data_IF_923938797408
#
_entry.id   IF_923938797408
#
_cell.length_a   1.000
_cell.length_b   1.000
_cell.length_c   1.000
_cell.angle_alpha   90.00
_cell.angle_beta   90.00
_cell.angle_gamma   90.00
#
_symmetry.space_group_name_H-M   'P 1'
#
loop_
_entity.id
_entity.type
_entity.pdbx_description
1 polymer ?
#
# COMPACT_ATOMS: atom_id res chain seq x y z
N UNK A 1 9.33 88.33 -0.58
CA UNK A 1 10.25 86.99 0.72
C UNK A 1 8.91 86.27 1.26
N UNK A 2 8.65 85.30 0.67
CA UNK A 2 7.82 84.45 1.77
C UNK A 2 8.39 83.09 0.76
N UNK A 3 8.70 82.46 1.60
CA UNK A 3 9.63 80.94 1.52
C UNK A 3 8.49 79.79 2.16
N UNK A 4 8.33 79.30 1.41
CA UNK A 4 7.29 78.35 1.53
C UNK A 4 8.31 76.91 2.37
N UNK A 5 7.96 76.53 3.43
CA UNK A 5 8.82 75.39 3.87
C UNK A 5 7.85 74.50 3.49
N UNK A 6 8.39 73.19 2.40
CA UNK A 6 7.68 72.41 2.08
C UNK A 6 8.21 71.05 3.04
N UNK A 7 7.27 70.80 3.64
CA UNK A 7 7.24 69.77 5.40
C UNK A 7 7.11 68.22 4.48
N UNK A 8 8.15 68.47 4.02
CA UNK A 8 8.47 66.34 4.09
C UNK A 8 8.45 65.65 5.13
N UNK A 9 7.55 65.58 5.66
CA UNK A 9 7.02 64.32 6.47
C UNK A 9 7.27 63.15 5.70
N UNK A 10 8.50 62.63 5.59
CA UNK A 10 8.34 61.25 5.23
C UNK A 10 8.08 59.95 6.26
N UNK A 11 7.29 59.78 5.92
CA UNK A 11 6.66 58.22 7.00
C UNK A 11 7.52 57.23 6.56
N UNK A 12 8.81 57.39 7.40
CA UNK A 12 9.90 56.28 7.62
C UNK A 12 9.42 55.29 8.83
N UNK A 13 8.44 54.27 7.80
CA UNK A 13 8.55 52.83 9.19
C UNK A 13 10.33 52.55 10.14
N UNK A 14 9.82 52.76 10.84
CA UNK A 14 10.90 52.44 11.99
C UNK A 14 11.69 51.35 11.67
N UNK A 15 13.03 50.63 11.83
CA UNK A 15 13.66 49.93 10.98
C UNK A 15 13.14 48.79 12.01
N UNK A 16 12.95 48.88 13.68
CA UNK A 16 12.41 48.31 14.59
C UNK A 16 11.01 47.39 14.23
N UNK A 17 10.08 47.76 13.31
CA UNK A 17 8.98 47.55 12.93
C UNK A 17 8.97 46.40 12.35
N UNK A 18 9.97 47.01 10.71
CA UNK A 18 10.70 46.05 9.95
C UNK A 18 10.77 44.47 10.52
N UNK A 19 11.65 44.75 11.58
CA UNK A 19 12.35 43.94 12.07
C UNK A 19 11.43 42.87 12.79
N UNK A 20 10.40 43.53 13.72
CA UNK A 20 9.65 42.54 14.17
C UNK A 20 8.37 41.81 13.50
N UNK A 21 8.00 43.02 12.40
CA UNK A 21 6.84 42.21 10.90
C UNK A 21 8.07 40.85 10.48
N UNK A 22 9.16 41.46 10.27
CA UNK A 22 10.22 40.02 9.65
C UNK A 22 9.64 38.59 10.36
N UNK A 23 10.20 39.12 11.92
CA UNK A 23 10.24 38.06 12.92
C UNK A 23 8.87 37.34 12.87
N UNK A 24 7.86 38.10 13.20
CA UNK A 24 6.94 37.66 12.94
C UNK A 24 6.43 36.66 12.08
N UNK A 25 6.33 37.36 10.80
CA UNK A 25 6.43 36.38 9.80
C UNK A 25 7.08 35.02 9.50
N UNK A 26 8.06 35.39 10.16
CA UNK A 26 9.39 34.26 9.65
C UNK A 26 8.67 32.86 10.46
N UNK A 27 8.19 33.25 12.07
CA UNK A 27 7.83 32.94 12.87
C UNK A 27 6.75 31.98 12.58
N UNK A 28 5.62 32.59 11.79
CA UNK A 28 4.51 32.09 11.18
C UNK A 28 4.90 30.97 10.10
N UNK A 29 5.85 31.17 9.33
CA UNK A 29 6.19 30.04 8.02
C UNK A 29 6.66 28.60 8.96
N UNK A 30 7.72 29.28 9.65
CA UNK A 30 8.21 27.97 10.96
C UNK A 30 7.32 27.05 11.44
N UNK A 31 6.28 28.31 12.10
CA UNK A 31 4.90 27.09 12.55
C UNK A 31 4.46 26.47 11.55
N UNK A 32 3.81 27.24 10.61
CA UNK A 32 3.07 26.38 9.46
C UNK A 32 3.72 25.38 8.39
N UNK A 33 5.25 25.32 8.71
CA UNK A 33 5.89 24.26 8.20
C UNK A 33 5.66 22.92 9.19
N UNK A 34 6.28 23.21 10.67
CA UNK A 34 5.75 22.40 11.38
C UNK A 34 4.75 21.60 11.58
N UNK A 35 3.50 22.38 11.85
CA UNK A 35 2.05 22.01 11.49
C UNK A 35 1.81 20.93 10.15
N UNK A 36 2.14 21.30 9.16
CA UNK A 36 1.99 20.64 7.87
C UNK A 36 3.03 18.99 8.11
N UNK A 37 4.26 19.36 8.54
CA UNK A 37 4.75 18.28 9.20
C UNK A 37 4.22 17.40 9.90
N UNK A 38 4.01 17.92 11.23
CA UNK A 38 3.29 16.86 11.57
C UNK A 38 1.58 16.36 11.70
N UNK A 39 0.89 17.05 10.62
CA UNK A 39 0.03 16.74 10.24
C UNK A 39 0.80 15.20 8.57
N UNK A 40 1.33 15.34 8.39
CA UNK A 40 1.88 14.30 7.30
C UNK A 40 2.03 12.91 8.18
N UNK A 41 3.02 13.33 9.53
CA UNK A 41 3.31 12.35 10.47
C UNK A 41 1.98 11.79 10.84
N UNK A 42 1.52 12.45 11.33
CA UNK A 42 -0.05 11.64 12.10
C UNK A 42 -0.73 11.14 10.90
N UNK A 43 -1.05 11.66 9.70
CA UNK A 43 -1.23 11.02 8.24
C UNK A 43 -0.72 10.27 7.43
N UNK A 44 0.03 9.87 7.62
CA UNK A 44 1.55 8.96 7.03
C UNK A 44 0.91 7.94 6.53
N UNK A 45 0.30 7.00 7.46
CA UNK A 45 -0.09 5.42 7.39
C UNK A 45 -1.80 5.78 6.33
N UNK A 46 -2.99 6.71 6.31
CA UNK A 46 -3.34 6.86 5.82
C UNK A 46 -2.92 7.33 4.02
N UNK A 47 -1.95 7.95 4.00
CA UNK A 47 -1.36 8.84 2.69
C UNK A 47 -0.68 7.25 1.90
N UNK A 48 0.06 6.37 2.87
CA UNK A 48 0.80 5.10 2.36
C UNK A 48 -0.08 3.87 2.52
N UNK A 49 -1.01 4.04 3.13
CA UNK A 49 -2.09 2.50 2.87
C UNK A 49 -3.57 3.09 2.92
N UNK A 50 -4.14 3.78 1.44
CA UNK A 50 -5.74 4.25 1.49
C UNK A 50 -6.33 2.84 1.80
N UNK A 51 -6.90 2.60 3.11
CA UNK A 51 -7.82 1.16 3.04
C UNK A 51 -8.91 1.46 2.37
N UNK A 52 -8.83 0.30 1.79
CA UNK A 52 -10.07 -0.33 0.98
C UNK A 52 -10.81 -1.11 1.78
N UNK A 53 -12.08 -1.21 2.42
CA UNK A 53 -12.85 -1.85 3.13
C UNK A 53 -14.01 -2.84 1.74
N UNK A 54 -14.22 -4.44 2.59
CA UNK A 54 -14.88 -4.84 1.66
C UNK A 54 -16.22 -4.62 0.95
N UNK A 55 -16.53 -4.54 -0.45
CA UNK A 55 -17.81 -4.18 -0.87
C UNK A 55 -18.61 -5.77 -0.53
N UNK A 56 -19.37 -5.29 0.18
CA UNK A 56 -21.03 -6.32 0.45
C UNK A 56 -21.53 -6.89 -0.79
N UNK A 57 -21.01 -5.95 -1.34
CA UNK A 57 -21.91 -6.10 -3.11
C UNK A 57 -21.02 -6.86 -4.11
N UNK A 58 -19.90 -7.04 -3.71
CA UNK A 58 -18.82 -8.02 -4.33
C UNK A 58 -19.27 -9.01 -4.74
N UNK A 59 -19.74 -9.56 -5.91
CA UNK A 59 -20.23 -10.69 -6.58
C UNK A 59 -19.19 -11.72 -7.51
N UNK A 60 -18.92 -12.72 -6.82
CA UNK A 60 -17.75 -13.72 -7.42
C UNK A 60 -18.24 -14.19 -8.83
N UNK A 61 -19.69 -14.18 -9.26
CA UNK A 61 -20.59 -14.23 -10.17
C UNK A 61 -20.71 -15.69 -10.35
N UNK A 62 -21.83 -16.09 -10.63
CA UNK A 62 -22.25 -17.01 -10.69
C UNK A 62 -21.21 -18.68 -11.53
N UNK A 63 -21.17 -19.70 -10.49
CA UNK A 63 -19.67 -20.48 -11.12
C UNK A 63 -18.89 -19.68 -11.06
N UNK A 64 -18.12 -19.36 -10.31
CA UNK A 64 -16.95 -18.98 -9.73
C UNK A 64 -16.26 -20.29 -8.90
N UNK A 65 -15.03 -20.49 -9.20
CA UNK A 65 -14.56 -21.27 -8.55
C UNK A 65 -13.50 -21.05 -7.54
N UNK A 66 -13.75 -19.31 -6.93
CA UNK A 66 -12.48 -18.44 -5.76
C UNK A 66 -13.66 -18.73 -4.72
N UNK A 67 -13.67 -19.09 -3.80
CA UNK A 67 -14.01 -18.80 -2.54
C UNK A 67 -13.63 -18.53 -1.21
N UNK A 68 -13.89 -17.90 -0.16
CA UNK A 68 -13.54 -17.05 0.67
C UNK A 68 -13.00 -18.21 1.66
N UNK A 69 -12.22 -17.36 2.17
CA UNK A 69 -10.99 -18.05 2.75
C UNK A 69 -10.15 -17.45 3.87
N UNK A 70 -10.00 -18.01 5.15
CA UNK A 70 -9.09 -16.94 6.26
C UNK A 70 -8.63 -17.66 6.93
N UNK A 71 -7.45 -17.51 7.52
CA UNK A 71 -6.32 -18.04 8.29
C UNK A 71 -5.73 -16.85 9.18
N UNK A 72 -4.39 -16.86 9.91
CA UNK A 72 -4.04 -15.94 10.71
C UNK A 72 -2.54 -16.30 10.60
N UNK A 73 -2.22 -14.95 10.51
CA UNK A 73 -0.66 -14.58 10.40
C UNK A 73 0.24 -15.23 11.77
N UNK A 74 1.30 -15.27 12.21
CA UNK A 74 1.73 -15.88 13.13
C UNK A 74 1.95 -14.67 14.43
N UNK A 75 1.49 -13.27 14.16
CA UNK A 75 1.07 -12.77 15.63
C UNK A 75 -0.32 -12.72 15.73
N UNK A 76 -1.20 -13.52 15.38
CA UNK A 76 -2.89 -13.56 15.39
C UNK A 76 -3.46 -12.83 14.79
N UNK A 77 -3.33 -12.11 13.99
CA UNK A 77 -4.15 -11.23 12.83
C UNK A 77 -4.67 -12.15 11.82
N UNK A 78 -6.16 -12.21 11.76
CA UNK A 78 -6.82 -13.12 10.94
C UNK A 78 -6.91 -11.91 10.02
N UNK A 79 -6.99 -12.92 8.69
CA UNK A 79 -6.72 -12.38 7.48
C UNK A 79 -7.96 -13.06 6.30
N UNK A 80 -8.00 -12.22 5.54
CA UNK A 80 -9.02 -12.50 4.28
C UNK A 80 -8.52 -12.74 2.94
N UNK A 81 -8.95 -14.25 2.43
CA UNK A 81 -8.22 -14.01 1.11
C UNK A 81 -9.69 -14.88 0.04
N UNK A 82 -9.64 -14.77 -0.89
CA UNK A 82 -9.62 -15.82 -2.01
C UNK A 82 -8.77 -16.78 -2.61
N UNK A 83 -9.75 -18.10 -2.59
CA UNK A 83 -9.11 -19.09 -3.35
C UNK A 83 -10.02 -19.93 -4.62
N UNK A 84 -9.01 -19.38 -5.06
CA UNK A 84 -9.55 -20.74 -6.44
C UNK A 84 -9.34 -21.83 -6.66
N UNK A 85 -9.52 -22.61 -6.07
CA UNK A 85 -9.00 -23.80 -5.99
C UNK A 85 -9.32 -24.73 -7.50
N UNK A 86 -8.33 -25.74 -7.80
CA UNK A 86 -8.37 -26.79 -8.70
C UNK A 86 -7.83 -27.92 -8.52
N UNK A 87 -8.21 -29.31 -9.25
CA UNK A 87 -7.80 -30.44 -8.55
C UNK A 87 -6.41 -30.56 -8.76
N UNK A 88 -6.09 -30.79 -10.06
CA UNK A 88 -4.65 -30.83 -11.16
C UNK A 88 -4.32 -29.33 -11.58
N UNK A 89 -3.65 -28.34 -10.92
CA UNK A 89 -3.24 -27.00 -11.33
C UNK A 89 -2.05 -27.52 -11.80
N UNK A 90 -2.02 -26.80 -12.93
CA UNK A 90 -0.21 -26.75 -13.44
C UNK A 90 0.06 -25.78 -12.73
N UNK A 91 -0.18 -25.01 -11.85
CA UNK A 91 0.54 -23.98 -11.26
C UNK A 91 -0.48 -23.32 -9.87
N UNK A 92 0.32 -23.16 -8.91
CA UNK A 92 0.15 -22.50 -7.50
C UNK A 92 0.20 -20.94 -7.89
N UNK A 93 -0.75 -19.87 -7.88
CA UNK A 93 -0.36 -18.74 -7.66
C UNK A 93 -0.65 -17.72 -6.52
N UNK A 94 0.42 -17.21 -5.78
CA UNK A 94 0.07 -16.57 -4.50
C UNK A 94 0.19 -15.09 -5.10
N UNK A 95 -1.16 -13.98 -5.21
CA UNK A 95 -1.27 -12.83 -5.45
C UNK A 95 -1.38 -11.80 -4.25
N UNK A 96 -0.24 -11.22 -4.81
CA UNK A 96 0.24 -9.47 -3.63
C UNK A 96 -0.46 -8.62 -3.93
N UNK A 97 -1.61 -7.61 -3.32
CA UNK A 97 -2.30 -7.02 -3.88
C UNK A 97 -1.64 -5.44 -3.81
N UNK A 98 -1.41 -4.74 -4.54
CA UNK A 98 -1.24 -3.54 -4.28
C UNK A 98 -1.94 -2.19 -3.07
N UNK A 99 -1.45 -0.97 -2.95
CA UNK A 99 -1.53 -0.04 -2.20
C UNK A 99 -3.43 -0.05 -2.12
N UNK A 100 -4.01 -0.08 -3.48
CA UNK A 100 -5.69 0.52 -3.76
C UNK A 100 -5.86 -0.84 -3.66
N UNK A 101 -6.87 -0.97 -2.96
CA UNK A 101 -8.19 -2.04 -3.12
C UNK A 101 -7.87 -3.30 -2.10
N UNK A 102 -8.78 -3.95 -1.91
CA UNK A 102 -8.44 -5.40 -1.49
C UNK A 102 -9.00 -6.62 -2.58
N UNK A 103 -8.94 -7.34 -2.02
CA UNK A 103 -8.70 -8.81 -3.03
C UNK A 103 -10.13 -8.91 -3.61
N UNK A 104 -11.29 -8.55 -3.08
CA UNK A 104 -12.81 -8.93 -3.71
C UNK A 104 -12.68 -7.43 -4.87
N UNK A 105 -12.19 -6.66 -4.95
CA UNK A 105 -11.51 -5.56 -6.46
C UNK A 105 -10.63 -6.49 -7.18
N UNK A 106 -9.83 -7.85 -7.09
CA UNK A 106 -9.12 -8.37 -7.94
C UNK A 106 -9.66 -9.94 -8.17
N UNK A 107 -11.14 -9.91 -7.73
CA UNK A 107 -11.93 -11.43 -8.00
C UNK A 107 -11.97 -11.46 -9.34
N UNK A 108 -11.86 -10.38 -10.08
CA UNK A 108 -12.20 -11.06 -11.63
C UNK A 108 -10.78 -11.31 -12.25
N UNK A 109 -9.63 -10.65 -11.71
CA UNK A 109 -8.18 -11.06 -12.06
C UNK A 109 -7.83 -12.23 -11.35
N UNK A 110 -8.27 -12.44 -10.19
CA UNK A 110 -8.15 -13.98 -9.91
C UNK A 110 -8.91 -15.01 -11.17
N UNK A 111 -10.17 -14.98 -10.98
CA UNK A 111 -10.73 -16.08 -12.07
C UNK A 111 -10.10 -15.96 -13.28
N UNK A 112 -9.83 -14.48 -13.76
CA UNK A 112 -8.72 -14.62 -15.12
C UNK A 112 -7.71 -15.94 -14.98
N UNK A 113 -6.99 -15.35 -14.10
CA UNK A 113 -5.49 -15.68 -13.83
C UNK A 113 -5.54 -17.58 -13.81
N UNK A 114 -6.66 -18.18 -12.73
CA UNK A 114 -6.97 -19.07 -12.73
C UNK A 114 -7.67 -19.85 -14.12
N UNK A 115 -8.67 -19.19 -15.10
CA UNK A 115 -8.72 -20.06 -15.91
C UNK A 115 -7.99 -20.01 -17.08
N UNK A 116 -7.11 -18.98 -17.29
CA UNK A 116 -6.36 -18.63 -18.39
C UNK A 116 -4.99 -19.39 -18.05
N UNK A 117 -4.56 -19.93 -17.13
CA UNK A 117 -3.25 -20.99 -16.91
C UNK A 117 -3.62 -22.15 -16.10
N UNK A 118 -4.68 -22.60 -16.15
CA UNK A 118 -5.25 -23.65 -15.55
C UNK A 118 -4.24 -23.39 -13.63
N UNK A 119 -4.83 -22.55 -12.91
CA UNK A 119 -3.65 -22.54 -12.10
C UNK A 119 -4.89 -22.44 -10.85
N UNK A 120 -4.51 -22.83 -9.85
CA UNK A 120 -4.93 -22.41 -8.25
C UNK A 120 -4.47 -21.28 -8.02
N UNK A 121 -5.22 -20.31 -7.55
CA UNK A 121 -4.86 -19.13 -7.25
C UNK A 121 -5.85 -18.41 -5.85
N UNK A 122 -4.54 -18.05 -5.01
CA UNK A 122 -5.20 -17.39 -4.16
C UNK A 122 -4.40 -16.12 -3.75
N UNK A 123 -5.47 -15.10 -3.48
CA UNK A 123 -5.08 -13.83 -3.35
C UNK A 123 -5.55 -13.09 -1.53
N UNK A 124 -4.76 -13.02 -1.01
CA UNK A 124 -5.13 -12.24 0.68
C UNK A 124 -5.03 -10.95 0.53
N UNK A 125 -6.09 -10.25 1.19
CA UNK A 125 -6.44 -9.00 1.38
C UNK A 125 -4.75 -8.58 2.80
N UNK A 126 -4.16 -7.90 2.54
CA UNK A 126 -3.34 -7.77 3.73
C UNK A 126 -4.27 -6.92 4.93
N UNK A 127 -3.70 -6.74 6.12
CA UNK A 127 -4.60 -6.54 7.59
C UNK A 127 -4.84 -4.71 7.19
N UNK A 128 -6.14 -4.84 7.59
CA UNK A 128 -6.96 -3.69 7.32
C UNK A 128 -7.16 -3.16 6.31
N UNK A 129 -6.83 -4.20 4.97
CA UNK A 129 -8.15 -4.11 4.02
C UNK A 129 -9.22 -5.39 3.67
N UNK A 130 -10.15 -5.19 3.06
CA UNK A 130 -10.88 -6.05 2.76
C UNK A 130 -11.52 -6.17 4.05
N UNK A 131 -11.82 -7.54 4.57
CA UNK A 131 -12.31 -8.15 5.45
C UNK A 131 -10.98 -8.77 6.80
N UNK A 132 -9.70 -8.38 6.46
CA UNK A 132 -8.65 -8.56 7.22
C UNK A 132 -9.18 -7.59 8.26
N UNK A 133 -8.31 -8.10 9.60
CA UNK A 133 -8.22 -7.45 10.56
C UNK A 133 -6.86 -6.43 10.79
N UNK A 134 -6.70 -5.77 11.57
CA UNK A 134 -5.70 -4.99 12.04
C UNK A 134 -5.31 -3.85 11.45
N UNK A 135 -4.00 -3.38 11.44
CA UNK A 135 -3.76 -2.15 10.65
C UNK A 135 -2.51 -2.23 10.23
N UNK A 136 -2.07 -1.85 8.84
CA UNK A 136 -0.99 -1.89 7.72
C UNK A 136 -0.12 -1.62 8.31
N UNK A 137 1.31 -2.39 8.27
CA UNK A 137 2.43 -1.67 8.62
C UNK A 137 3.53 -2.73 7.52
N UNK A 138 4.56 -2.07 7.35
CA UNK A 138 5.80 -2.70 6.35
C UNK A 138 5.99 -4.37 6.99
N UNK A 139 6.12 -4.51 8.30
CA UNK A 139 6.08 -5.68 8.77
C UNK A 139 5.23 -6.60 8.66
N UNK A 140 3.76 -5.96 9.43
CA UNK A 140 2.68 -6.29 9.17
C UNK A 140 2.61 -7.05 8.31
N UNK A 141 2.85 -6.35 7.10
CA UNK A 141 2.11 -6.60 5.32
C UNK A 141 3.04 -7.89 4.86
N UNK A 142 4.30 -7.65 5.54
CA UNK A 142 5.10 -9.24 5.05
C UNK A 142 4.70 -10.71 6.04
N UNK A 143 4.39 -10.29 7.31
CA UNK A 143 3.59 -11.68 7.96
C UNK A 143 2.32 -12.06 6.96
N UNK A 144 1.56 -11.00 7.01
CA UNK A 144 0.52 -11.68 5.92
C UNK A 144 0.60 -12.08 4.52
N UNK A 145 1.82 -12.25 3.98
CA UNK A 145 1.98 -12.85 2.87
C UNK A 145 2.71 -14.08 3.21
N UNK A 146 3.88 -14.32 4.56
CA UNK A 146 4.14 -15.33 4.80
C UNK A 146 2.91 -16.32 5.36
N UNK A 147 1.95 -15.78 5.95
CA UNK A 147 0.87 -16.67 6.68
C UNK A 147 -0.21 -17.18 5.32
N UNK A 148 0.04 -16.59 4.19
CA UNK A 148 -0.86 -16.88 2.76
C UNK A 148 0.31 -17.92 2.19
N UNK A 149 1.47 -17.27 2.53
CA UNK A 149 2.19 -18.52 2.06
C UNK A 149 1.93 -20.30 2.48
N UNK A 150 2.22 -20.06 3.94
CA UNK A 150 2.16 -21.25 5.01
C UNK A 150 0.67 -22.23 4.42
N UNK A 151 -0.22 -21.14 4.37
CA UNK A 151 -1.60 -21.69 3.73
C UNK A 151 -1.27 -22.76 2.84
N UNK A 152 -0.85 -22.25 2.00
CA UNK A 152 -0.80 -23.03 0.49
C UNK A 152 0.23 -24.38 0.73
N UNK A 153 1.53 -23.96 1.47
CA UNK A 153 1.83 -25.24 1.87
C UNK A 153 1.74 -26.23 3.08
N UNK A 154 1.32 -25.85 4.08
CA UNK A 154 0.47 -26.49 5.30
C UNK A 154 -0.93 -27.62 4.94
N UNK A 155 -1.42 -26.48 4.82
CA UNK A 155 -2.62 -26.62 4.49
C UNK A 155 -3.64 -26.96 3.46
N UNK A 156 -3.30 -26.54 2.26
CA UNK A 156 -3.41 -27.10 0.76
C UNK A 156 -2.39 -27.99 0.59
N UNK A 157 -1.45 -27.83 0.93
CA UNK A 157 -0.25 -29.33 0.52
C UNK A 157 0.40 -28.91 -0.43
N UNK A 158 0.64 -27.96 -0.72
CA UNK A 158 1.12 -27.33 -2.25
C UNK A 158 2.78 -27.47 -2.08
N UNK A 159 3.73 -28.11 -2.99
CA UNK A 159 4.93 -27.95 -3.13
C UNK A 159 5.52 -26.65 -3.36
N UNK A 160 6.59 -26.32 -2.96
CA UNK A 160 7.12 -24.72 -3.01
C UNK A 160 7.50 -24.37 -4.62
N UNK A 161 8.10 -25.69 -5.40
CA UNK A 161 8.41 -25.69 -6.45
C UNK A 161 7.39 -25.04 -7.02
N UNK A 162 5.50 -25.28 -6.60
CA UNK A 162 4.47 -25.09 -7.82
C UNK A 162 4.26 -23.98 -7.44
N UNK A 163 4.72 -22.62 -6.74
CA UNK A 163 4.06 -21.80 -6.33
C UNK A 163 4.99 -20.48 -7.09
N UNK A 164 4.11 -19.66 -7.95
CA UNK A 164 4.37 -18.61 -8.70
C UNK A 164 3.66 -17.25 -7.81
N UNK A 165 4.92 -16.73 -7.45
CA UNK A 165 3.75 -15.07 -6.63
C UNK A 165 4.01 -14.32 -7.20
N UNK A 166 2.89 -13.92 -7.66
CA UNK A 166 2.87 -12.63 -8.52
C UNK A 166 2.06 -11.10 -7.60
N UNK A 167 2.71 -10.24 -8.01
CA UNK A 167 2.78 -9.22 -7.17
C UNK A 167 2.43 -7.96 -8.11
N UNK A 168 1.89 -7.04 -6.94
CA UNK A 168 1.50 -5.88 -7.72
C UNK A 168 1.94 -4.33 -6.94
N UNK A 169 2.83 -3.32 -7.65
CA UNK A 169 3.09 -2.34 -6.98
C UNK A 169 3.56 -2.38 -5.42
N UNK A 170 2.94 -1.48 -3.93
CA UNK A 170 3.05 -1.97 -2.83
C UNK A 170 3.98 -3.53 -2.72
N UNK A 171 2.86 -4.72 -3.45
CA UNK A 171 3.19 -5.83 -3.04
C UNK A 171 4.44 -6.71 -3.07
N UNK A 172 4.81 -5.88 -4.23
CA UNK A 172 6.29 -6.35 -5.11
C UNK A 172 7.43 -6.13 -4.07
N UNK A 173 7.66 -5.40 -2.76
CA UNK A 173 8.86 -5.32 -1.92
C UNK A 173 8.19 -6.72 -1.23
N UNK A 174 7.25 -6.89 -0.78
CA UNK A 174 6.58 -7.98 0.41
C UNK A 174 7.35 -9.55 -0.80
N UNK A 175 6.45 -9.43 -1.60
CA UNK A 175 6.81 -10.70 -2.72
C UNK A 175 8.08 -10.64 -2.90
N UNK A 176 9.08 -9.66 -2.88
CA UNK A 176 10.42 -10.17 -3.38
C UNK A 176 10.85 -10.41 -2.01
N UNK A 177 10.90 -10.09 -0.71
CA UNK A 177 10.93 -10.65 0.40
C UNK A 177 10.67 -12.12 0.85
N UNK A 178 9.49 -12.42 0.67
CA UNK A 178 8.82 -13.45 0.91
C UNK A 178 9.95 -14.78 -0.65
N UNK A 179 10.05 -14.16 -1.12
CA UNK A 179 10.68 -14.95 -2.45
C UNK A 179 12.36 -15.51 -2.03
N UNK A 180 12.68 -14.23 -1.79
CA UNK A 180 14.27 -14.33 -0.91
C UNK A 180 14.20 -15.57 0.09
N UNK A 181 13.09 -15.39 1.07
CA UNK A 181 12.98 -15.98 2.20
C UNK A 181 12.20 -17.66 1.92
N UNK A 182 12.09 -17.95 1.12
CA UNK A 182 11.40 -19.11 0.97
C UNK A 182 11.58 -20.05 -0.28
N UNK A 183 12.85 -19.32 -1.16
CA UNK A 183 13.12 -19.87 -2.39
C UNK A 183 12.13 -20.36 -3.31
N UNK A 184 11.20 -19.60 -3.58
CA UNK A 184 10.08 -19.73 -4.50
C UNK A 184 10.70 -19.69 -6.13
N UNK A 185 10.02 -20.52 -7.18
CA UNK A 185 10.74 -20.76 -8.02
C UNK A 185 10.43 -19.37 -8.70
N UNK A 186 9.69 -18.91 -9.45
CA UNK A 186 9.46 -17.88 -9.62
C UNK A 186 8.34 -16.46 -8.99
N UNK A 187 8.74 -15.55 -9.33
CA UNK A 187 7.56 -14.09 -8.94
C UNK A 187 7.96 -13.01 -10.14
N UNK A 188 6.70 -12.63 -10.63
CA UNK A 188 6.37 -11.47 -10.99
C UNK A 188 5.73 -10.31 -10.44
N UNK A 189 6.09 -9.37 -10.99
CA UNK A 189 6.04 -8.37 -10.53
C UNK A 189 5.59 -7.05 -11.34
N UNK A 190 4.24 -6.79 -10.98
CA UNK A 190 3.75 -5.49 -12.30
C UNK A 190 3.69 -4.33 -11.55
N UNK A 191 3.70 -3.23 -12.23
CA UNK A 191 3.60 -2.05 -12.09
C UNK A 191 4.65 -1.39 -10.52
N UNK A 192 5.48 -2.23 -10.89
CA UNK A 192 6.76 -1.59 -9.67
C UNK A 192 7.47 -0.80 -9.94
N UNK A 193 8.46 0.49 -9.09
CA UNK A 193 9.47 0.70 -9.21
C UNK A 193 10.85 0.45 -8.86
N UNK A 194 11.43 0.32 -9.83
CA UNK A 194 13.26 -0.24 -9.18
C UNK A 194 13.72 0.78 -8.18
N UNK A 195 13.51 1.82 -7.99
CA UNK A 195 13.94 2.85 -6.98
C UNK A 195 13.31 3.94 -7.17
N UNK A 196 13.05 4.75 -5.60
CA UNK A 196 12.44 5.92 -5.57
C UNK A 196 12.84 6.92 -7.06
N UNK A 197 14.72 6.88 -6.49
CA UNK A 197 15.30 7.75 -7.63
C UNK A 197 15.00 7.65 -9.36
N UNK A 198 14.51 6.35 -9.13
CA UNK A 198 14.62 5.93 -11.04
C UNK A 198 13.36 6.66 -11.20
N UNK A 199 11.96 7.06 -10.62
CA UNK A 199 10.66 7.28 -10.42
C UNK A 199 10.94 8.95 -10.58
N UNK A 200 11.80 9.42 -9.89
CA UNK A 200 12.09 11.15 -10.07
C UNK A 200 13.08 11.64 -11.44
N UNK A 201 13.94 10.53 -11.47
CA UNK A 201 14.84 10.25 -12.75
C UNK A 201 13.93 10.28 -14.36
N UNK A 202 12.75 10.09 -14.31
CA UNK A 202 11.48 10.11 -15.25
C UNK A 202 10.55 10.83 -15.62
N UNK A 203 10.14 11.94 -14.39
CA UNK A 203 9.61 12.66 -14.21
C UNK A 203 9.62 14.21 -14.22
#
# INVERSE_FOLDING_TARGET
MTATKTNSNQHRIPWATVWTISWKTSRCLIIAYVVVLALLLVFEKQLVYPLELWDPQVRFGEGSSLQEVHFSASDGTKLHALYGQRDHPRVVILYLHGNGGNIGHRAGLLRFLSSQYDASVLGVSYRGYGKSEGQPTENGLSLDAEAALEYLLEKERVDVDRILIVSRSMGAAVGLKLAIDYSVPALCIESTFTSLPDVAARH
#
